data_IF_287899581700
#
_entry.id   IF_287899581700
#
_cell.length_a   1.000
_cell.length_b   1.000
_cell.length_c   1.000
_cell.angle_alpha   90.00
_cell.angle_beta   90.00
_cell.angle_gamma   90.00
#
_symmetry.space_group_name_H-M   'P 1'
#
loop_
_entity.id
_entity.type
_entity.pdbx_description
1 polymer ?
#
# COMPACT_ATOMS: atom_id res chain seq x y z
N UNK A 1 -26.40 25.79 -35.41
CA UNK A 1 -25.82 24.72 -34.54
C UNK A 1 -24.73 24.69 -34.02
N UNK A 2 -24.37 24.23 -32.75
CA UNK A 2 -23.38 23.00 -32.08
C UNK A 2 -22.08 23.19 -33.23
N UNK A 3 -20.82 23.17 -32.24
CA UNK A 3 -20.16 23.00 -31.32
C UNK A 3 -18.64 23.70 -31.19
N UNK A 4 -18.07 24.07 -29.90
CA UNK A 4 -16.80 24.09 -29.51
C UNK A 4 -15.77 22.90 -29.98
N UNK A 5 -14.67 23.07 -30.24
CA UNK A 5 -13.55 23.53 -28.80
C UNK A 5 -12.00 24.29 -29.13
N UNK A 6 -11.35 25.54 -28.82
CA UNK A 6 -10.10 25.74 -28.08
C UNK A 6 -9.18 24.50 -27.80
N UNK A 7 -8.11 24.83 -28.20
CA UNK A 7 -6.70 23.97 -27.47
C UNK A 7 -6.13 25.09 -28.15
N UNK A 8 -4.68 25.28 -27.07
CA UNK A 8 -3.83 25.63 -27.53
C UNK A 8 -2.72 25.22 -26.40
N UNK A 9 -1.84 24.73 -26.59
CA UNK A 9 -0.67 24.73 -26.04
C UNK A 9 0.15 23.98 -24.69
N UNK A 10 0.95 23.71 -24.41
CA UNK A 10 2.40 23.56 -24.95
C UNK A 10 3.63 22.23 -24.42
N UNK A 11 4.18 21.83 -25.07
CA UNK A 11 5.47 21.38 -24.75
C UNK A 11 5.81 20.17 -23.37
N UNK A 12 5.81 18.99 -24.23
CA UNK A 12 6.62 18.15 -23.58
C UNK A 12 8.05 17.61 -24.62
N UNK A 13 9.46 18.90 -24.52
CA UNK A 13 10.80 18.04 -24.38
C UNK A 13 11.15 17.70 -23.39
N UNK A 14 12.20 16.57 -23.53
CA UNK A 14 13.15 16.31 -24.46
C UNK A 14 13.01 14.56 -24.58
N UNK A 15 12.96 13.97 -25.82
CA UNK A 15 13.57 13.18 -26.42
C UNK A 15 14.54 12.90 -27.33
N UNK A 16 16.10 12.41 -26.02
CA UNK A 16 17.11 12.13 -27.15
C UNK A 16 16.69 10.85 -27.47
N UNK A 17 16.49 10.67 -29.16
CA UNK A 17 16.75 9.55 -29.97
C UNK A 17 18.04 8.96 -29.96
N UNK A 18 18.82 8.27 -29.79
CA UNK A 18 20.17 7.09 -29.64
C UNK A 18 19.21 6.25 -30.42
N UNK A 19 19.65 6.20 -31.99
CA UNK A 19 19.54 5.22 -33.20
C UNK A 19 21.35 4.76 -32.84
N UNK A 20 21.23 3.50 -32.74
CA UNK A 20 22.45 2.72 -33.38
C UNK A 20 21.93 1.62 -33.56
N UNK A 21 22.58 0.80 -34.62
CA UNK A 21 22.27 -0.27 -35.79
C UNK A 21 22.80 -1.83 -35.37
N UNK A 22 21.34 -2.55 -34.78
CA UNK A 22 21.35 -3.90 -35.11
C UNK A 22 20.07 -4.01 -34.49
N UNK A 23 18.82 -4.03 -35.28
CA UNK A 23 17.89 -4.60 -35.44
C UNK A 23 16.64 -5.55 -34.35
N UNK A 24 16.91 -5.04 -33.45
CA UNK A 24 16.42 -5.82 -31.85
C UNK A 24 15.98 -4.61 -30.78
N UNK A 25 14.58 -4.20 -31.22
CA UNK A 25 13.97 -3.44 -29.95
C UNK A 25 13.55 -3.91 -29.13
N UNK A 26 14.34 -3.61 -28.47
CA UNK A 26 14.11 -3.82 -26.97
C UNK A 26 13.52 -2.33 -25.93
N UNK A 27 11.91 -2.60 -25.88
CA UNK A 27 11.24 -1.90 -24.99
C UNK A 27 11.91 -1.90 -23.84
N UNK A 28 12.20 -1.21 -23.14
CA UNK A 28 12.59 -0.85 -21.58
C UNK A 28 11.03 -0.39 -21.34
N UNK A 29 10.07 -0.54 -21.44
CA UNK A 29 8.48 0.00 -20.89
C UNK A 29 8.54 -0.49 -19.46
N UNK A 30 8.59 0.86 -18.57
CA UNK A 30 8.09 0.83 -17.28
C UNK A 30 7.17 0.79 -16.86
N UNK A 31 6.52 -0.42 -17.05
CA UNK A 31 4.89 -0.68 -16.90
C UNK A 31 4.49 -0.54 -15.68
N UNK A 32 4.05 0.42 -15.11
CA UNK A 32 2.67 0.93 -14.12
C UNK A 32 1.49 0.19 -14.67
N UNK A 33 1.40 -1.29 -14.05
CA UNK A 33 -0.18 -1.92 -14.57
C UNK A 33 -0.86 -1.30 -13.73
N UNK A 34 -1.99 -0.51 -14.30
CA UNK A 34 -3.34 -0.40 -13.75
C UNK A 34 -4.32 -1.32 -14.21
N UNK A 35 -4.65 -2.54 -14.16
CA UNK A 35 -5.82 -3.40 -14.38
C UNK A 35 -6.97 -3.09 -13.69
N UNK A 36 -7.84 -2.50 -14.72
CA UNK A 36 -9.24 -2.25 -14.49
C UNK A 36 -10.07 -3.44 -13.43
N UNK A 37 -11.01 -2.42 -12.79
CA UNK A 37 -11.52 -3.14 -11.82
C UNK A 37 -13.02 -3.91 -12.54
N UNK A 38 -12.76 -4.87 -11.81
CA UNK A 38 -14.20 -5.90 -11.33
C UNK A 38 -14.23 -7.57 -11.75
N UNK A 39 -13.71 -8.21 -12.45
CA UNK A 39 -13.74 -9.35 -13.12
C UNK A 39 -12.97 -10.44 -11.72
N UNK A 40 -11.99 -10.08 -11.23
CA UNK A 40 -10.78 -10.70 -10.65
C UNK A 40 -10.85 -10.92 -9.20
N UNK A 41 -11.60 -10.22 -8.98
CA UNK A 41 -11.67 -10.14 -7.06
C UNK A 41 -12.73 -11.35 -6.69
N UNK A 42 -13.87 -12.15 -6.78
CA UNK A 42 -14.53 -13.17 -6.46
C UNK A 42 -13.77 -14.47 -6.60
N UNK A 43 -12.73 -14.74 -7.19
CA UNK A 43 -11.31 -15.78 -7.35
C UNK A 43 -10.11 -15.92 -6.42
N UNK A 44 -10.24 -14.36 -5.43
CA UNK A 44 -9.19 -14.16 -5.23
C UNK A 44 -9.40 -15.01 -3.47
N UNK A 45 -9.74 -15.93 -3.40
CA UNK A 45 -9.42 -16.91 -1.98
C UNK A 45 -8.49 -17.90 -2.23
N UNK A 46 -7.40 -17.32 -1.58
CA UNK A 46 -6.42 -17.51 -1.41
C UNK A 46 -5.38 -17.92 -2.71
N UNK A 47 -4.39 -17.19 -3.20
CA UNK A 47 -3.38 -17.20 -4.46
C UNK A 47 -1.95 -18.70 -3.78
N UNK A 48 -2.17 -19.27 -4.36
CA UNK A 48 -1.34 -20.77 -3.73
C UNK A 48 0.20 -20.34 -3.56
N UNK A 49 1.08 -20.32 -2.89
CA UNK A 49 2.11 -19.86 -2.64
C UNK A 49 3.19 -19.61 -4.09
N UNK A 50 2.74 -21.10 -5.07
CA UNK A 50 3.54 -21.11 -6.28
C UNK A 50 2.97 -20.15 -7.33
N UNK A 51 1.78 -19.55 -6.98
CA UNK A 51 1.25 -18.67 -7.38
C UNK A 51 1.70 -17.42 -7.40
N UNK A 52 1.79 -17.54 -5.91
CA UNK A 52 2.03 -15.72 -5.43
C UNK A 52 3.44 -15.28 -5.61
N UNK A 53 4.52 -16.16 -5.85
CA UNK A 53 6.15 -15.93 -6.53
C UNK A 53 5.57 -15.83 -8.17
N UNK A 54 4.97 -17.03 -8.72
CA UNK A 54 5.16 -16.59 -10.12
C UNK A 54 4.70 -15.55 -10.21
N UNK A 55 3.61 -14.94 -9.87
CA UNK A 55 2.85 -13.84 -10.26
C UNK A 55 3.73 -12.61 -9.86
N UNK A 56 4.34 -12.83 -9.02
CA UNK A 56 5.55 -11.83 -8.62
C UNK A 56 6.23 -11.53 -9.74
N UNK A 57 6.89 -12.44 -10.29
CA UNK A 57 7.73 -12.52 -11.32
C UNK A 57 6.89 -12.40 -12.48
N UNK A 58 5.47 -12.49 -12.74
CA UNK A 58 5.05 -12.04 -13.74
C UNK A 58 4.26 -10.89 -13.64
N UNK A 59 3.99 -10.12 -12.53
CA UNK A 59 3.69 -8.98 -12.34
C UNK A 59 1.88 -9.17 -12.28
N UNK A 60 1.14 -10.20 -12.12
CA UNK A 60 -0.02 -10.50 -12.34
C UNK A 60 -0.64 -10.18 -11.33
N UNK A 61 -0.36 -9.87 -10.32
CA UNK A 61 -1.06 -9.23 -9.29
C UNK A 61 -1.42 -7.38 -9.25
N UNK A 62 -2.21 -6.93 -8.70
CA UNK A 62 -2.23 -5.31 -8.35
C UNK A 62 -0.58 -5.27 -7.33
N UNK A 63 0.52 -5.13 -7.44
CA UNK A 63 1.20 -5.00 -6.54
C UNK A 63 1.97 -4.02 -6.78
N UNK A 64 1.99 -2.92 -6.30
CA UNK A 64 3.01 -1.87 -6.25
C UNK A 64 4.12 -1.77 -5.72
N UNK A 65 5.18 -2.56 -6.30
CA UNK A 65 6.59 -2.58 -5.88
C UNK A 65 7.16 -1.81 -6.38
N UNK A 66 7.99 -1.39 -4.74
CA UNK A 66 8.60 0.27 -4.81
C UNK A 66 10.21 -0.39 -3.92
N UNK A 67 11.24 -0.58 -4.47
CA UNK A 67 12.33 -0.88 -4.43
C UNK A 67 12.29 -2.70 -3.27
N UNK A 68 12.24 -2.55 -1.86
CA UNK A 68 12.62 -3.47 -1.08
C UNK A 68 10.72 -3.15 -0.75
N UNK A 69 10.07 -2.23 -0.98
CA UNK A 69 8.40 -2.88 -0.24
C UNK A 69 7.89 -3.07 -1.19
N UNK A 70 7.03 -4.35 -1.24
CA UNK A 70 5.52 -4.85 -1.83
C UNK A 70 4.27 -4.68 -1.31
N UNK A 71 3.07 -4.06 -1.77
CA UNK A 71 2.25 -3.57 -1.31
C UNK A 71 0.67 -5.26 -1.68
N UNK A 72 0.30 -5.82 -0.23
CA UNK A 72 -0.72 -6.75 -0.55
C UNK A 72 -1.27 -6.25 0.34
N UNK A 73 -2.82 -6.62 -0.80
CA UNK A 73 -3.60 -6.82 -0.26
C UNK A 73 -4.40 -7.79 -0.18
N UNK A 74 -5.45 -7.98 1.30
CA UNK A 74 -5.50 -9.48 1.98
C UNK A 74 -7.06 -9.70 1.59
N UNK A 75 -8.07 -10.97 1.29
CA UNK A 75 -8.85 -10.74 0.89
C UNK A 75 -9.71 -10.16 2.32
N UNK A 76 -10.95 -8.97 1.63
CA UNK A 76 -11.85 -8.30 2.52
C UNK A 76 -12.35 -8.89 3.94
N UNK A 77 -12.74 -10.21 3.92
CA UNK A 77 -13.62 -11.16 5.18
C UNK A 77 -12.86 -12.03 6.07
N UNK A 78 -11.27 -12.36 5.59
CA UNK A 78 -10.58 -13.58 6.07
C UNK A 78 -9.36 -12.97 5.60
N UNK A 79 -7.93 -13.64 6.81
CA UNK A 79 -6.64 -13.35 6.67
C UNK A 79 -6.53 -14.92 6.36
N UNK A 80 -5.62 -15.42 5.19
CA UNK A 80 -5.05 -16.85 4.93
C UNK A 80 -4.79 -17.47 6.38
N UNK A 81 -4.62 -18.78 6.25
CA UNK A 81 -4.21 -19.01 7.70
C UNK A 81 -2.47 -19.58 7.50
N UNK A 82 -2.08 -19.25 6.45
CA UNK A 82 -0.63 -19.22 5.63
C UNK A 82 -0.09 -18.12 5.39
N UNK A 83 -0.52 -16.74 5.75
CA UNK A 83 -0.46 -15.45 5.63
C UNK A 83 1.06 -15.70 6.19
N UNK A 84 1.19 -15.79 7.55
CA UNK A 84 3.03 -15.46 8.17
C UNK A 84 3.69 -16.41 7.47
N UNK A 85 3.76 -17.32 6.86
CA UNK A 85 4.70 -18.58 5.86
C UNK A 85 4.97 -17.29 4.62
N UNK A 86 3.93 -17.08 4.27
CA UNK A 86 4.27 -16.28 2.76
C UNK A 86 4.99 -14.84 2.92
N UNK A 87 4.62 -14.29 4.38
CA UNK A 87 5.28 -12.94 4.61
C UNK A 87 6.69 -13.02 4.92
N UNK A 88 6.94 -14.82 5.73
CA UNK A 88 8.41 -14.88 5.69
C UNK A 88 9.07 -14.95 4.43
N UNK A 89 8.80 -15.59 3.44
CA UNK A 89 9.66 -16.60 2.50
C UNK A 89 9.29 -14.92 1.68
N UNK A 90 8.29 -14.02 1.57
CA UNK A 90 8.60 -12.70 0.65
C UNK A 90 9.95 -11.68 1.70
N UNK A 91 10.29 -11.50 2.77
CA UNK A 91 11.13 -10.86 3.72
C UNK A 91 12.46 -11.94 3.77
N UNK A 92 12.49 -13.23 3.61
CA UNK A 92 13.73 -13.93 2.69
C UNK A 92 14.53 -13.64 1.91
N UNK A 93 12.94 -12.90 0.69
CA UNK A 93 13.83 -12.52 -0.34
C UNK A 93 13.93 -11.12 -0.89
N UNK A 94 14.32 -10.51 1.05
CA UNK A 94 14.97 -8.94 0.67
C UNK A 94 13.79 -8.13 0.69
N UNK A 95 12.38 -8.13 0.53
CA UNK A 95 10.94 -7.61 0.22
C UNK A 95 10.42 -7.55 1.49
N UNK A 96 9.87 -6.17 2.02
CA UNK A 96 9.59 -5.83 2.95
C UNK A 96 7.77 -6.21 2.30
N UNK A 97 6.98 -6.86 3.41
CA UNK A 97 5.26 -6.56 3.30
C UNK A 97 5.05 -5.86 3.44
N UNK A 98 3.77 -4.99 3.04
CA UNK A 98 2.98 -3.52 3.69
C UNK A 98 1.81 -4.24 2.93
N UNK A 99 0.66 -4.28 4.11
CA UNK A 99 -0.34 -4.80 4.30
C UNK A 99 -1.49 -3.51 3.85
N UNK A 100 -2.15 -3.83 2.76
CA UNK A 100 -3.14 -2.59 2.70
C UNK A 100 -4.46 -2.61 2.73
N UNK A 101 -4.73 -1.43 3.35
CA UNK A 101 -6.69 -1.64 3.83
C UNK A 101 -6.92 -2.53 4.90
N UNK A 102 -5.95 -2.90 6.29
CA UNK A 102 -5.93 -3.65 7.26
C UNK A 102 -7.08 -2.92 8.03
N UNK A 103 -7.06 -1.29 7.98
CA UNK A 103 -8.81 -1.40 8.40
C UNK A 103 -10.24 -1.80 8.06
N UNK A 104 -9.89 -2.30 6.67
CA UNK A 104 -11.29 -2.62 6.37
C UNK A 104 -11.25 -4.46 6.39
N UNK A 105 -10.53 -5.11 6.91
CA UNK A 105 -10.84 -6.30 6.68
C UNK A 105 -11.49 -6.52 7.77
N UNK A 106 -12.14 -7.45 7.70
CA UNK A 106 -13.55 -7.87 8.23
C UNK A 106 -13.07 -9.14 9.60
N UNK A 107 -11.95 -9.28 9.43
CA UNK A 107 -11.12 -10.54 10.08
C UNK A 107 -10.55 -9.96 11.44
N UNK A 108 -9.52 -8.91 10.87
CA UNK A 108 -8.80 -7.68 11.90
C UNK A 108 -9.87 -6.63 12.58
N UNK A 109 -10.70 -6.75 11.89
CA UNK A 109 -11.91 -6.55 12.96
C UNK A 109 -12.30 -6.98 13.89
N UNK A 110 -12.65 -8.25 13.91
CA UNK A 110 -13.20 -9.56 14.97
C UNK A 110 -12.07 -9.38 15.88
N UNK A 111 -10.96 -9.89 15.25
CA UNK A 111 -9.60 -10.22 15.76
C UNK A 111 -8.49 -9.29 16.14
N UNK A 112 -7.86 -7.93 16.13
CA UNK A 112 -7.09 -7.37 15.79
C UNK A 112 -6.05 -7.51 16.00
N UNK A 113 -5.63 -8.84 17.35
CA UNK A 113 -4.29 -9.40 17.60
C UNK A 113 -3.53 -9.80 16.27
N UNK A 114 -4.18 -10.78 15.35
CA UNK A 114 -3.91 -11.24 13.98
C UNK A 114 -2.82 -10.40 13.66
N UNK A 115 -3.46 -9.18 13.25
CA UNK A 115 -2.69 -8.32 12.58
C UNK A 115 -1.57 -7.44 13.17
N UNK A 116 -1.81 -7.55 14.90
CA UNK A 116 -0.29 -7.79 15.48
C UNK A 116 0.65 -8.62 15.65
N UNK A 117 0.37 -9.65 15.37
CA UNK A 117 1.29 -10.65 14.98
C UNK A 117 2.01 -11.13 13.68
N UNK A 118 1.25 -9.98 12.88
CA UNK A 118 1.69 -9.71 11.35
C UNK A 118 2.71 -8.95 11.68
N UNK A 119 2.43 -7.82 12.28
CA UNK A 119 3.49 -6.70 12.51
C UNK A 119 4.48 -6.72 13.31
N UNK A 120 4.73 -7.46 14.31
CA UNK A 120 5.73 -8.23 15.24
C UNK A 120 6.45 -9.49 14.47
N UNK A 121 6.24 -10.01 13.34
CA UNK A 121 6.81 -10.62 12.83
C UNK A 121 7.17 -9.87 11.05
N UNK A 122 7.23 -8.29 11.17
CA UNK A 122 8.19 -7.91 10.12
C UNK A 122 7.08 -7.22 9.00
N UNK A 123 5.71 -7.22 9.05
CA UNK A 123 4.80 -6.59 7.92
C UNK A 123 4.49 -5.27 8.38
N UNK A 124 4.96 -4.55 6.89
CA UNK A 124 3.97 -3.08 7.60
C UNK A 124 2.93 -2.96 7.34
N UNK A 125 2.04 -1.90 7.76
CA UNK A 125 0.31 -1.68 7.28
C UNK A 125 0.13 -0.10 6.70
N UNK A 126 -0.75 -0.11 5.79
CA UNK A 126 -0.91 0.93 5.66
C UNK A 126 -2.47 0.83 5.29
N UNK A 127 -2.94 2.34 5.61
CA UNK A 127 -4.64 2.56 5.81
C UNK A 127 -4.97 3.17 4.66
N UNK A 128 -6.04 3.93 4.46
CA UNK A 128 -6.44 5.35 3.99
C UNK A 128 -7.27 5.95 4.75
N UNK A 129 -6.53 7.31 4.09
CA UNK A 129 -6.84 8.50 4.53
C UNK A 129 -8.51 8.50 5.16
N UNK A 130 -9.41 8.31 4.02
CA UNK A 130 -10.38 8.21 4.28
C UNK A 130 -11.45 7.56 5.40
N UNK A 131 -10.81 6.01 5.74
CA UNK A 131 -10.93 5.87 6.39
C UNK A 131 -11.20 6.41 8.28
N UNK A 132 -9.84 7.02 8.43
CA UNK A 132 -9.75 8.03 9.76
C UNK A 132 -10.75 8.90 9.69
N UNK A 133 -11.17 9.74 8.73
CA UNK A 133 -12.36 10.69 8.69
C UNK A 133 -13.61 10.02 8.54
N UNK A 134 -14.03 8.82 8.04
CA UNK A 134 -15.06 8.31 8.12
C UNK A 134 -15.64 7.90 7.05
N UNK A 135 -15.49 7.99 6.09
CA UNK A 135 -16.05 7.75 4.54
C UNK A 135 -16.14 6.51 4.44
N UNK A 136 -15.25 5.51 5.19
CA UNK A 136 -15.69 4.19 5.02
C UNK A 136 -15.90 3.54 5.99
N UNK A 137 -17.46 3.84 6.72
CA UNK A 137 -17.91 3.59 8.03
C UNK A 137 -17.27 3.64 9.06
N UNK A 138 -18.25 3.57 10.10
CA UNK A 138 -17.83 3.86 11.61
C UNK A 138 -17.07 2.85 12.34
N UNK A 139 -17.29 1.61 11.71
CA UNK A 139 -16.70 0.47 12.06
C UNK A 139 -15.02 0.73 11.61
N UNK A 140 -15.00 0.80 10.23
CA UNK A 140 -13.63 0.63 10.04
C UNK A 140 -12.74 2.20 10.20
N UNK A 141 -13.24 3.59 10.68
CA UNK A 141 -12.21 4.29 11.48
C UNK A 141 -12.67 3.95 12.77
N UNK A 142 -13.26 3.18 13.67
CA UNK A 142 -13.27 2.99 14.85
C UNK A 142 -11.96 1.55 15.16
N UNK A 143 -11.60 1.43 13.90
CA UNK A 143 -10.34 -0.08 14.06
C UNK A 143 -9.33 0.62 13.84
N UNK A 144 -9.34 1.84 12.68
CA UNK A 144 -8.53 2.63 11.87
C UNK A 144 -7.43 3.23 12.96
N UNK A 145 -8.43 3.78 14.08
CA UNK A 145 -7.98 4.73 15.11
C UNK A 145 -7.49 4.01 16.12
N UNK A 146 -7.70 2.71 16.31
CA UNK A 146 -7.39 2.08 17.48
C UNK A 146 -6.11 1.28 16.90
N UNK A 147 -6.01 0.95 14.97
CA UNK A 147 -4.82 0.49 15.15
C UNK A 147 -3.81 1.54 15.14
N UNK A 148 -3.72 2.49 14.45
CA UNK A 148 -2.85 4.04 14.96
C UNK A 148 -2.48 4.12 16.56
N UNK A 149 -3.55 4.12 17.89
CA UNK A 149 -3.06 4.38 19.29
C UNK A 149 -2.72 3.00 19.37
N UNK A 150 -2.29 1.65 18.78
CA UNK A 150 -1.87 0.47 19.16
C UNK A 150 -0.37 0.20 18.45
N UNK A 151 0.18 1.32 17.68
CA UNK A 151 1.47 1.54 16.57
C UNK A 151 1.36 0.83 15.53
N UNK A 152 0.22 -0.29 15.38
CA UNK A 152 0.51 -0.86 13.92
C UNK A 152 0.41 -0.40 12.71
N UNK A 153 -0.05 0.95 12.57
CA UNK A 153 -0.11 1.98 11.55
C UNK A 153 1.09 1.81 11.07
N UNK A 154 1.69 2.24 9.52
CA UNK A 154 3.29 2.30 9.72
C UNK A 154 2.85 3.88 8.55
N UNK A 155 2.11 4.14 7.82
CA UNK A 155 1.30 4.46 6.56
C UNK A 155 0.43 5.05 6.15
N UNK A 156 -0.05 6.14 5.82
CA UNK A 156 -1.36 6.51 5.78
C UNK A 156 -1.39 7.13 3.75
N UNK A 157 -2.07 6.65 3.22
CA UNK A 157 -2.27 7.15 1.84
C UNK A 157 -3.49 7.37 1.70
N UNK A 158 -4.10 8.56 0.34
CA UNK A 158 -5.35 8.84 -0.10
C UNK A 158 -6.15 7.73 -0.52
N UNK A 159 -5.17 6.56 -1.31
CA UNK A 159 -5.79 5.25 -1.72
C UNK A 159 -5.01 4.21 -1.57
N UNK A 160 -5.44 2.89 -1.19
CA UNK A 160 -4.37 2.07 -1.36
C UNK A 160 -3.59 1.51 -2.72
N UNK A 161 -2.50 0.85 -1.87
CA UNK A 161 -1.19 0.46 -2.82
C UNK A 161 -0.91 1.61 -3.42
N UNK A 162 -0.94 3.25 -2.96
CA UNK A 162 -0.43 4.03 -4.33
C UNK A 162 0.02 5.09 -3.34
N UNK A 163 1.55 5.11 -3.15
CA UNK A 163 2.24 6.26 -2.46
C UNK A 163 3.10 7.01 -3.92
N UNK A 164 2.37 8.44 -4.33
CA UNK A 164 2.83 9.51 -5.10
C UNK A 164 3.70 10.13 -4.86
N UNK A 165 4.87 9.78 -5.18
CA UNK A 165 5.73 11.01 -5.35
C UNK A 165 6.33 11.83 -4.17
N UNK A 166 5.83 11.83 -2.96
CA UNK A 166 5.75 12.78 -1.67
C UNK A 166 4.73 12.35 -0.55
N UNK A 167 5.39 12.09 0.66
CA UNK A 167 4.18 11.35 1.51
C UNK A 167 3.30 12.37 1.56
N UNK A 168 1.92 11.94 1.70
CA UNK A 168 0.67 12.34 2.04
C UNK A 168 -0.22 12.26 3.08
N UNK A 169 0.02 13.22 3.59
CA UNK A 169 -1.38 13.49 4.82
C UNK A 169 -1.93 14.54 4.74
N UNK A 170 -3.54 14.35 4.40
CA UNK A 170 -4.14 15.68 4.65
C UNK A 170 -3.65 17.05 6.13
N UNK A 171 -3.63 17.87 5.99
CA UNK A 171 -3.77 18.74 6.74
C UNK A 171 -4.90 18.50 8.32
N UNK A 172 -5.99 18.10 8.10
CA UNK A 172 -7.45 17.76 8.93
C UNK A 172 -7.10 16.17 9.50
N UNK A 173 -6.39 15.34 8.60
CA UNK A 173 -5.87 13.94 9.42
C UNK A 173 -4.67 13.96 9.92
N UNK A 174 -3.98 14.57 9.99
CA UNK A 174 -2.90 15.22 10.65
C UNK A 174 -2.94 15.99 12.15
N UNK A 175 -3.98 16.76 11.75
CA UNK A 175 -4.44 17.93 13.43
C UNK A 175 -5.13 16.31 14.18
N UNK A 176 -6.13 15.62 13.06
CA UNK A 176 -6.64 14.55 14.10
C UNK A 176 -5.91 14.02 15.21
N UNK A 177 -4.65 13.44 14.12
CA UNK A 177 -4.16 12.21 14.73
C UNK A 177 -3.31 12.83 15.90
N UNK A 178 -2.46 14.24 15.71
CA UNK A 178 -1.73 14.86 16.77
C UNK A 178 -2.50 15.10 17.90
N UNK A 179 -3.80 15.22 18.28
CA UNK A 179 -4.75 15.47 19.21
C UNK A 179 -5.48 14.08 19.71
N UNK A 180 -5.40 13.07 18.92
CA UNK A 180 -6.08 11.59 19.28
C UNK A 180 -5.39 10.71 19.64
N UNK A 181 -4.01 10.34 18.71
CA UNK A 181 -3.10 9.28 19.01
C UNK A 181 -1.86 9.88 19.49
N UNK A 182 -0.85 10.55 19.01
CA UNK A 182 -0.20 11.02 19.75
C UNK A 182 0.20 12.38 19.10
N UNK A 183 1.29 13.43 19.27
CA UNK A 183 1.49 14.98 19.29
C UNK A 183 2.67 14.74 17.61
N UNK A 184 3.16 13.51 17.59
CA UNK A 184 4.56 13.52 17.08
C UNK A 184 4.03 12.11 15.67
N UNK A 185 2.94 11.53 16.37
CA UNK A 185 2.42 10.44 15.40
C UNK A 185 2.22 11.06 14.32
N UNK A 186 2.05 12.14 13.16
CA UNK A 186 1.68 12.01 12.13
C UNK A 186 3.24 12.46 11.65
N UNK A 187 4.16 12.77 12.01
CA UNK A 187 5.66 12.98 11.54
C UNK A 187 6.00 11.95 11.01
N UNK A 188 6.12 11.17 12.23
CA UNK A 188 6.39 9.63 12.28
C UNK A 188 5.78 8.63 10.91
N UNK A 189 4.62 8.93 10.45
CA UNK A 189 3.96 8.42 9.20
C UNK A 189 4.78 8.99 8.12
N UNK A 190 4.51 10.34 7.77
CA UNK A 190 5.07 10.67 6.96
C UNK A 190 6.64 10.76 6.62
N UNK A 191 7.79 10.38 7.82
CA UNK A 191 9.23 10.00 7.35
C UNK A 191 9.06 8.09 7.35
N UNK A 192 8.36 7.90 7.58
CA UNK A 192 7.99 6.05 7.32
C UNK A 192 7.76 6.17 5.45
N UNK A 193 6.64 6.92 5.37
CA UNK A 193 6.15 7.44 3.54
C UNK A 193 7.51 7.69 2.77
N UNK A 194 8.06 8.49 3.46
CA UNK A 194 9.52 8.84 2.59
C UNK A 194 10.33 7.95 2.46
N UNK A 195 10.46 6.94 3.57
CA UNK A 195 11.48 5.49 3.68
C UNK A 195 10.75 5.01 1.91
N UNK A 196 9.77 4.63 2.75
CA UNK A 196 9.42 3.76 1.65
C UNK A 196 9.18 4.03 -0.01
N UNK A 197 8.80 5.51 0.24
CA UNK A 197 8.98 6.26 -1.56
C UNK A 197 10.92 5.98 -1.90
N UNK A 198 12.25 6.62 -1.28
CA UNK A 198 13.33 6.31 -1.40
C UNK A 198 13.85 5.24 -1.05
N UNK A 199 12.91 3.81 -1.10
CA UNK A 199 14.03 2.77 -1.04
C UNK A 199 14.66 2.62 -0.02
N UNK A 200 14.70 3.07 1.14
CA UNK A 200 15.64 3.15 2.55
C UNK A 200 14.91 2.67 3.37
N UNK A 201 15.39 2.14 4.25
CA UNK A 201 15.48 1.16 5.16
C UNK A 201 14.88 1.63 6.26
N UNK A 202 13.91 1.38 7.18
CA UNK A 202 13.72 1.92 8.47
C UNK A 202 12.95 1.38 9.60
N UNK A 203 12.85 1.72 10.66
CA UNK A 203 12.94 0.79 12.10
C UNK A 203 11.50 1.40 12.44
N UNK A 204 10.26 0.22 12.49
CA UNK A 204 9.10 0.96 12.63
C UNK A 204 8.85 0.79 14.35
N UNK A 205 8.00 1.73 15.09
CA UNK A 205 8.34 1.83 16.29
C UNK A 205 7.80 0.50 17.58
N UNK A 206 7.80 0.26 18.04
CA UNK A 206 7.33 -1.24 18.75
C UNK A 206 5.61 -1.27 18.59
N UNK A 207 5.06 -2.15 18.07
CA UNK A 207 4.08 -2.70 18.46
C UNK A 207 3.26 -2.81 19.63
N UNK A 208 1.73 -2.21 19.58
CA UNK A 208 1.39 -2.39 21.21
C UNK A 208 0.10 -3.04 20.96
N UNK A 209 0.28 -4.76 21.41
CA UNK A 209 -1.01 -5.29 21.56
C UNK A 209 -2.21 -4.72 22.34
N UNK A 210 -3.14 -5.17 21.38
CA UNK A 210 -4.56 -4.38 21.12
C UNK A 210 -5.68 -5.09 22.40
N UNK A 211 -5.47 -6.11 23.32
CA UNK A 211 -5.82 -6.64 24.37
C UNK A 211 -7.63 -5.99 24.27
#
# INVERSE_FOLDING_TARGET
MVTKRKEWATTIRDMEIFTEAKGQATFKVRKQLVIDEKASLEKLGVVEYSDLVKRLEENSLPLEIRGEYIHIQLPQYSVPGHISQIFYEVQLRGYIPIIVNAEQNSEFKRNPDKLYDLVTKGALVQIEEESLIGGNGKGTRKLAVKLCRHRLVHVISPEAGVLKGKPYLSKSVHAYLQKKVASKFPDYLKTNANHILESTPFHPETPIRIC
#
